data_IF_565647478095
#
_entry.id   IF_565647478095
#
_cell.length_a   1.000
_cell.length_b   1.000
_cell.length_c   1.000
_cell.angle_alpha   90.00
_cell.angle_beta   90.00
_cell.angle_gamma   90.00
#
_symmetry.space_group_name_H-M   'P 1'
#
loop_
_entity.id
_entity.type
_entity.pdbx_description
1 polymer ?
#
# COMPACT_ATOMS: atom_id res chain seq x y z
N UNK A 1 15.47 -35.62 5.84
CA UNK A 1 16.22 -34.98 6.76
C UNK A 1 16.51 -34.05 5.59
N UNK A 2 16.54 -32.36 5.97
CA UNK A 2 15.94 -31.13 5.02
C UNK A 2 17.34 -30.88 4.64
N UNK A 3 17.31 -30.45 3.70
CA UNK A 3 18.53 -30.06 3.07
C UNK A 3 18.89 -28.53 3.28
N UNK A 4 19.87 -28.31 4.14
CA UNK A 4 20.18 -27.30 4.65
C UNK A 4 20.99 -26.12 3.07
N UNK A 5 20.85 -25.23 3.27
CA UNK A 5 21.43 -24.22 2.42
C UNK A 5 22.57 -23.21 3.16
N UNK A 6 23.67 -23.12 2.59
CA UNK A 6 24.41 -22.49 3.23
C UNK A 6 23.97 -20.69 3.17
N UNK A 7 24.18 -19.82 4.10
CA UNK A 7 23.83 -18.24 4.24
C UNK A 7 24.74 -17.70 3.53
N UNK A 8 24.20 -16.64 2.53
CA UNK A 8 25.03 -16.09 1.56
C UNK A 8 26.70 -15.11 2.76
N UNK A 9 26.95 -15.03 1.91
CA UNK A 9 28.02 -14.05 2.55
C UNK A 9 27.65 -12.60 2.87
N UNK A 10 28.18 -12.35 4.55
CA UNK A 10 28.00 -10.66 4.37
C UNK A 10 28.11 -9.76 3.49
N UNK A 11 28.86 -9.69 2.76
CA UNK A 11 29.47 -8.52 2.07
C UNK A 11 27.83 -8.79 0.45
N UNK A 12 27.40 -10.04 0.46
CA UNK A 12 26.36 -10.18 -0.56
C UNK A 12 25.10 -9.71 -0.02
N UNK A 13 25.02 -10.18 1.09
CA UNK A 13 23.98 -9.09 2.37
C UNK A 13 24.08 -7.95 1.93
N UNK A 14 25.18 -7.36 2.55
CA UNK A 14 25.27 -5.94 2.21
C UNK A 14 24.90 -5.38 1.23
N UNK A 15 25.29 -5.66 -0.09
CA UNK A 15 25.26 -5.28 -1.45
C UNK A 15 23.99 -5.60 -2.01
N UNK A 16 23.19 -6.42 -1.56
CA UNK A 16 21.90 -6.69 -2.12
C UNK A 16 20.99 -5.70 -1.35
N UNK A 17 21.02 -5.56 -0.06
CA UNK A 17 20.21 -4.63 1.06
C UNK A 17 20.41 -3.16 0.92
N UNK A 18 22.03 -2.55 0.67
CA UNK A 18 21.96 -1.34 -0.16
C UNK A 18 21.12 -1.42 -1.28
N UNK A 19 21.49 -2.27 -2.44
CA UNK A 19 20.67 -1.78 -3.64
C UNK A 19 19.38 -1.97 -3.83
N UNK A 20 18.88 -1.92 -2.78
CA UNK A 20 17.23 -2.41 -2.42
C UNK A 20 16.61 -1.30 -1.94
N UNK A 21 17.35 -0.80 -1.09
CA UNK A 21 17.26 0.37 -0.48
C UNK A 21 17.36 1.55 -1.15
N UNK A 22 18.77 1.51 -1.21
CA UNK A 22 19.43 3.08 -1.52
C UNK A 22 19.14 3.29 -2.78
N UNK A 23 19.46 1.77 -3.66
CA UNK A 23 18.83 2.48 -5.26
C UNK A 23 17.71 2.66 -6.17
N UNK A 24 16.40 2.67 -4.76
CA UNK A 24 14.96 3.45 -5.37
C UNK A 24 15.14 4.27 -4.88
N UNK A 25 15.59 4.60 -3.72
CA UNK A 25 15.80 6.54 -3.02
C UNK A 25 16.29 7.26 -4.16
N UNK A 26 17.57 6.61 -4.71
CA UNK A 26 18.71 7.44 -5.12
C UNK A 26 18.23 7.75 -6.79
N UNK A 27 16.87 7.42 -7.44
CA UNK A 27 16.46 7.65 -8.77
C UNK A 27 14.58 8.19 -8.04
N UNK A 28 14.40 7.75 -7.34
CA UNK A 28 12.73 8.69 -6.47
C UNK A 28 12.48 10.41 -6.43
N UNK A 29 13.87 10.49 -5.90
CA UNK A 29 13.71 11.61 -4.93
C UNK A 29 14.26 12.80 -6.56
N UNK A 30 14.20 13.90 -6.70
CA UNK A 30 14.38 14.88 -7.62
C UNK A 30 16.16 15.65 -7.69
N UNK A 31 16.47 15.46 -6.10
CA UNK A 31 18.03 15.85 -5.46
C UNK A 31 18.58 14.87 -6.09
N UNK A 32 18.49 13.83 -6.44
CA UNK A 32 19.48 13.08 -6.44
C UNK A 32 20.22 12.71 -8.22
N UNK A 33 21.20 11.99 -8.45
CA UNK A 33 22.31 12.31 -9.81
C UNK A 33 21.88 11.64 -10.53
N UNK A 34 20.65 10.07 -10.13
CA UNK A 34 20.51 9.41 -11.43
C UNK A 34 19.16 9.53 -11.76
N UNK A 35 18.94 8.97 -12.74
CA UNK A 35 17.44 9.08 -13.63
C UNK A 35 17.20 7.61 -13.57
N UNK A 36 15.57 7.96 -13.75
CA UNK A 36 15.23 6.45 -13.86
C UNK A 36 15.85 5.64 -15.13
N UNK A 37 15.95 3.97 -14.38
CA UNK A 37 16.06 3.11 -15.66
C UNK A 37 15.48 2.51 -16.40
N UNK A 38 15.86 3.16 -17.98
CA UNK A 38 14.98 2.76 -19.34
C UNK A 38 14.29 1.44 -19.03
N UNK A 39 15.08 0.19 -17.95
CA UNK A 39 14.86 -1.23 -18.40
C UNK A 39 13.79 -1.56 -17.40
N UNK A 40 13.33 -0.28 -16.67
CA UNK A 40 12.52 -0.86 -15.46
C UNK A 40 10.95 -0.60 -15.67
N UNK A 41 10.37 -1.74 -15.33
CA UNK A 41 8.71 -1.83 -15.62
C UNK A 41 8.39 -2.45 -17.17
N UNK A 42 7.69 -2.52 -17.04
CA UNK A 42 6.25 -2.09 -18.42
C UNK A 42 5.16 -1.08 -18.77
N UNK A 43 4.47 -1.34 -20.12
CA UNK A 43 3.45 -0.08 -20.36
C UNK A 43 2.25 0.35 -19.19
N UNK A 44 1.95 -1.15 -18.42
CA UNK A 44 1.04 -1.15 -17.34
C UNK A 44 1.99 -0.37 -15.85
N UNK A 45 2.83 -0.90 -15.72
CA UNK A 45 3.70 -0.34 -14.47
C UNK A 45 4.85 0.67 -15.04
N UNK A 46 4.80 1.59 -15.70
CA UNK A 46 6.42 2.18 -15.85
C UNK A 46 7.29 2.69 -14.42
N UNK A 47 8.41 2.96 -15.21
CA UNK A 47 9.75 3.35 -14.57
C UNK A 47 9.09 4.42 -13.44
N UNK A 48 8.80 5.20 -13.81
CA UNK A 48 8.22 6.73 -13.19
C UNK A 48 6.80 6.26 -12.02
N UNK A 49 6.47 5.32 -12.64
CA UNK A 49 4.93 4.87 -11.61
C UNK A 49 5.69 4.05 -10.67
N UNK A 50 6.84 3.16 -10.67
CA UNK A 50 7.33 2.21 -10.08
C UNK A 50 7.97 3.19 -8.73
N UNK A 51 8.96 4.27 -9.71
CA UNK A 51 9.60 5.27 -8.30
C UNK A 51 8.55 5.93 -7.84
N UNK A 52 7.77 6.59 -8.46
CA UNK A 52 6.70 7.70 -7.40
C UNK A 52 5.51 6.54 -6.22
N UNK A 53 5.59 5.58 -6.57
CA UNK A 53 5.22 4.34 -5.60
C UNK A 53 5.92 3.92 -4.70
N UNK A 54 7.37 4.53 -4.91
CA UNK A 54 8.58 4.51 -4.06
C UNK A 54 8.44 5.67 -2.66
N UNK A 55 8.56 6.65 -3.78
CA UNK A 55 8.32 7.95 -3.40
C UNK A 55 7.38 8.12 -2.12
N UNK A 56 6.01 7.94 -2.56
CA UNK A 56 5.04 7.76 -1.36
C UNK A 56 4.73 6.93 -0.77
N UNK A 57 5.30 5.55 -0.43
CA UNK A 57 5.69 4.72 0.24
C UNK A 57 6.62 5.45 1.09
N UNK A 58 7.67 5.63 0.74
CA UNK A 58 8.54 6.21 1.91
C UNK A 58 8.27 7.93 2.82
N UNK A 59 7.54 8.43 2.03
CA UNK A 59 7.32 10.08 2.28
C UNK A 59 5.89 9.99 2.57
N UNK A 60 4.92 9.56 2.18
CA UNK A 60 3.50 9.30 2.60
C UNK A 60 2.84 10.83 1.49
N UNK A 61 3.76 11.47 0.82
CA UNK A 61 3.21 12.23 -0.10
C UNK A 61 3.44 11.99 -1.42
N UNK A 62 2.28 12.72 -2.57
CA UNK A 62 2.63 12.78 -3.93
C UNK A 62 3.91 13.48 -4.67
N UNK A 63 4.39 12.44 -5.60
CA UNK A 63 5.62 13.13 -5.75
C UNK A 63 4.78 14.21 -6.98
N UNK A 64 5.81 15.10 -7.31
CA UNK A 64 5.07 16.74 -8.36
C UNK A 64 5.94 16.30 -9.97
N UNK A 65 7.34 15.63 -9.11
CA UNK A 65 8.23 15.33 -10.71
C UNK A 65 8.08 14.22 -11.11
N UNK A 66 6.97 12.97 -10.81
CA UNK A 66 6.78 12.20 -11.16
C UNK A 66 5.44 11.58 -11.79
N UNK A 67 4.72 10.94 -12.70
CA UNK A 67 3.88 10.22 -12.89
C UNK A 67 3.59 9.33 -12.33
N UNK A 68 1.99 9.06 -10.89
CA UNK A 68 1.81 8.16 -10.41
C UNK A 68 0.06 7.85 -10.51
N UNK A 69 0.13 8.28 -11.70
CA UNK A 69 -1.77 8.30 -11.70
C UNK A 69 -2.20 7.10 -13.10
N UNK A 70 -1.20 7.01 -13.94
CA UNK A 70 -1.52 6.34 -15.12
C UNK A 70 -0.46 5.65 -16.03
N UNK A 71 0.05 4.27 -16.22
CA UNK A 71 1.00 4.01 -16.73
C UNK A 71 0.71 4.25 -19.04
N UNK A 72 1.86 3.91 -18.89
CA UNK A 72 1.66 4.31 -20.79
C UNK A 72 1.05 3.37 -21.44
N UNK A 73 0.18 2.06 -21.10
CA UNK A 73 -1.15 1.69 -21.24
C UNK A 73 -2.46 2.47 -21.52
N UNK A 74 -2.52 3.93 -21.51
CA UNK A 74 -3.23 4.66 -20.96
C UNK A 74 -4.38 4.24 -20.13
N UNK A 75 -4.34 3.16 -19.24
CA UNK A 75 -4.92 2.73 -18.08
C UNK A 75 -4.42 3.30 -16.75
N UNK A 76 -5.04 3.32 -15.80
CA UNK A 76 -5.06 3.52 -14.73
C UNK A 76 -5.60 2.57 -13.60
N UNK A 77 -5.53 2.40 -12.19
CA UNK A 77 -5.52 1.68 -11.33
C UNK A 77 -7.26 2.11 -11.19
N UNK A 78 -7.90 1.03 -11.22
CA UNK A 78 -9.71 1.22 -10.80
C UNK A 78 -9.65 1.52 -9.76
N UNK A 79 -10.81 2.69 -9.31
CA UNK A 79 -11.22 3.32 -8.47
C UNK A 79 -11.77 2.79 -7.77
N UNK A 80 -11.49 1.97 -6.53
CA UNK A 80 -12.26 1.54 -5.55
C UNK A 80 -12.91 2.52 -5.15
N UNK A 81 -14.53 2.81 -4.94
CA UNK A 81 -15.60 3.68 -4.05
C UNK A 81 -15.65 2.71 -2.88
N UNK A 82 -15.57 3.25 -1.68
CA UNK A 82 -15.79 3.06 -1.06
C UNK A 82 -17.35 3.08 -0.59
N UNK A 83 -18.00 2.22 -0.27
CA UNK A 83 -19.43 2.33 0.31
C UNK A 83 -19.82 3.11 1.29
N UNK A 84 -20.07 4.03 1.70
CA UNK A 84 -20.15 4.54 3.22
C UNK A 84 -20.69 3.96 3.85
N UNK A 85 -20.53 2.99 4.77
CA UNK A 85 -20.65 2.45 5.96
C UNK A 85 -21.73 3.21 6.71
N UNK A 86 -22.63 2.22 6.76
CA UNK A 86 -24.09 3.30 7.11
C UNK A 86 -23.78 3.73 8.78
N UNK A 87 -24.24 5.14 8.98
CA UNK A 87 -24.00 5.76 10.48
C UNK A 87 -24.31 4.53 11.62
N UNK A 88 -23.05 4.24 12.44
CA UNK A 88 -23.27 3.24 13.30
C UNK A 88 -24.18 3.52 14.40
N UNK A 89 -25.74 2.11 14.00
CA UNK A 89 -26.88 2.02 14.30
C UNK A 89 -26.13 1.53 15.46
N UNK A 90 -25.75 2.02 16.68
CA UNK A 90 -25.99 1.93 17.77
C UNK A 90 -27.01 1.10 18.55
N UNK A 91 -28.19 1.42 17.67
CA UNK A 91 -29.99 0.85 18.14
C UNK A 91 -29.65 -1.08 17.22
N UNK A 92 -28.92 -1.42 18.50
CA UNK A 92 -29.47 -3.30 18.36
C UNK A 92 -31.01 -2.80 18.39
N UNK A 93 -31.79 -3.77 17.51
CA UNK A 93 -33.14 -3.41 17.64
C UNK A 93 -33.87 -4.06 18.92
N UNK A 94 -34.67 -3.15 19.66
CA UNK A 94 -35.67 -3.48 21.17
C UNK A 94 -36.15 -4.66 20.60
N UNK A 95 -35.97 -5.48 20.18
CA UNK A 95 -36.50 -7.01 20.34
C UNK A 95 -36.42 -8.13 20.90
N UNK A 96 -34.82 -7.88 21.48
CA UNK A 96 -34.79 -8.99 22.42
C UNK A 96 -34.63 -8.26 24.22
N UNK A 97 -36.00 -7.61 24.32
CA UNK A 97 -35.87 -7.03 25.74
C UNK A 97 -37.86 -7.51 26.25
N UNK A 98 -38.64 -8.32 25.05
CA UNK A 98 -39.62 -8.41 26.14
C UNK A 98 -39.52 -10.55 26.49
N UNK A 99 -38.32 -11.18 26.87
CA UNK A 99 -38.27 -12.26 27.22
C UNK A 99 -38.29 -12.20 28.70
N UNK A 100 -38.18 -11.41 29.43
CA UNK A 100 -38.19 -11.91 31.22
C UNK A 100 -39.36 -11.15 31.23
N UNK A 101 -40.57 -12.24 32.08
CA UNK A 101 -41.51 -11.97 32.38
C UNK A 101 -41.43 -11.55 33.55
N UNK A 102 -41.96 -10.75 34.32
CA UNK A 102 -43.16 -10.55 35.84
C UNK A 102 -43.54 -9.31 36.01
N UNK A 103 -45.00 -8.98 35.66
CA UNK A 103 -45.61 -8.25 36.30
C UNK A 103 -45.72 -7.93 37.77
N UNK A 104 -45.80 -6.93 38.96
CA UNK A 104 -47.10 -7.14 39.01
C UNK A 104 -47.76 -5.67 39.46
N UNK A 105 -49.28 -5.88 38.93
CA UNK A 105 -50.28 -4.70 38.98
C UNK A 105 -49.98 -3.74 40.26
N UNK A 106 -50.67 -2.37 39.89
CA UNK A 106 -51.47 -1.89 40.79
C UNK A 106 -51.67 -0.61 40.46
N UNK A 107 -53.42 -0.52 40.55
CA UNK A 107 -53.79 0.69 40.13
C UNK A 107 -53.60 1.97 40.48
#
# INVERSE_FOLDING_TARGET
MGKEWPKPSPKLMEKTHHLMHDGFHLRAFPDTKYDLPEALGDARWTDEFIASTWYMAETGKCPDHLNYKTGKSGGGFDKLAFKELPPNNNSLPMLMSNYIGTQPTRR
#
